data_IF_302568539681
#
_entry.id   IF_302568539681
#
_cell.length_a   1.000
_cell.length_b   1.000
_cell.length_c   1.000
_cell.angle_alpha   90.00
_cell.angle_beta   90.00
_cell.angle_gamma   90.00
#
_symmetry.space_group_name_H-M   'P 1'
#
loop_
_entity.id
_entity.type
_entity.pdbx_description
1 polymer ?
#
# COMPACT_ATOMS: atom_id res chain seq x y z
N UNK A 1 8.90 -11.61 1.30
CA UNK A 1 8.15 -11.08 2.55
C UNK A 1 7.12 -11.50 2.26
N UNK A 2 6.56 -11.65 3.79
CA UNK A 2 4.82 -11.80 3.74
C UNK A 2 4.53 -10.12 3.45
N UNK A 3 3.46 -10.64 2.58
CA UNK A 3 2.44 -9.82 1.95
C UNK A 3 1.10 -9.86 2.66
N UNK A 4 0.82 -9.08 3.34
CA UNK A 4 -0.70 -9.42 3.99
C UNK A 4 -1.03 -8.25 3.18
N UNK A 5 -2.04 -8.65 1.99
CA UNK A 5 -3.23 -7.77 1.82
C UNK A 5 -4.55 -7.96 2.21
N UNK A 6 -4.86 -7.05 2.76
CA UNK A 6 -6.14 -7.28 3.31
C UNK A 6 -7.69 -7.83 3.08
N UNK A 7 -7.60 -9.26 4.27
CA UNK A 7 -8.49 -10.33 4.14
C UNK A 7 -8.11 -11.51 3.10
N UNK A 8 -6.68 -11.41 2.38
CA UNK A 8 -6.67 -12.09 1.52
C UNK A 8 -5.50 -13.03 1.87
N UNK A 9 -5.27 -14.36 1.84
CA UNK A 9 -4.17 -15.49 2.26
C UNK A 9 -2.85 -14.72 1.74
N UNK A 10 -2.06 -14.76 2.69
CA UNK A 10 -0.38 -14.20 2.82
C UNK A 10 -0.22 -14.75 1.61
N UNK A 11 0.56 -13.76 0.33
CA UNK A 11 1.27 -13.96 -0.20
C UNK A 11 2.78 -13.76 -0.04
N UNK A 12 3.69 -14.60 -0.46
CA UNK A 12 5.11 -14.67 -0.53
C UNK A 12 5.92 -14.85 -1.88
N UNK A 13 6.26 -13.34 -1.76
CA UNK A 13 7.26 -12.88 -2.72
C UNK A 13 8.21 -13.40 -3.07
N UNK A 14 9.49 -14.26 -3.57
CA UNK A 14 10.50 -14.75 -3.56
C UNK A 14 11.63 -14.30 -3.97
N UNK A 15 11.24 -12.95 -4.55
CA UNK A 15 12.43 -11.84 -5.24
C UNK A 15 12.11 -10.58 -4.11
N UNK A 16 12.68 -9.82 -3.53
CA UNK A 16 12.58 -8.27 -2.69
C UNK A 16 12.41 -7.44 -3.77
N UNK A 17 11.18 -7.27 -4.51
CA UNK A 17 11.05 -6.25 -5.43
C UNK A 17 11.60 -4.63 -4.78
N UNK A 18 11.79 -3.78 -5.39
CA UNK A 18 12.21 -2.23 -4.50
C UNK A 18 10.61 -2.32 -3.65
N UNK A 19 10.77 -1.43 -2.55
CA UNK A 19 9.95 -1.09 -2.25
C UNK A 19 8.82 -0.30 -2.49
N UNK A 20 7.52 -0.28 -2.37
CA UNK A 20 6.03 -0.12 -2.94
C UNK A 20 4.98 -0.20 -2.18
N UNK A 21 3.98 0.50 -2.01
CA UNK A 21 3.07 0.56 -1.32
C UNK A 21 1.73 0.10 -2.62
N UNK A 22 0.42 -0.32 -1.61
CA UNK A 22 -0.43 -0.54 -2.99
C UNK A 22 -1.87 0.09 -2.54
N UNK A 23 -2.46 0.22 -3.98
CA UNK A 23 -3.49 1.22 -3.99
C UNK A 23 -4.83 0.06 -4.90
N UNK A 24 -5.76 -0.63 -3.86
CA UNK A 24 -6.61 -1.16 -4.62
C UNK A 24 -7.99 -0.81 -4.69
N UNK A 25 -8.54 -0.82 -5.92
CA UNK A 25 -9.97 -0.59 -6.42
C UNK A 25 -10.78 -1.73 -5.55
N UNK A 26 -12.06 -1.11 -4.85
CA UNK A 26 -12.99 -1.59 -4.04
C UNK A 26 -14.17 -2.42 -4.78
N UNK A 27 -14.27 -1.77 -6.35
CA UNK A 27 -15.29 -2.55 -7.42
C UNK A 27 -14.54 -3.93 -8.10
N UNK A 28 -13.94 -3.32 -8.54
CA UNK A 28 -13.48 -4.69 -9.07
C UNK A 28 -11.87 -5.28 -9.25
N UNK A 29 -11.09 -4.92 -7.83
CA UNK A 29 -10.33 -5.90 -7.48
C UNK A 29 -8.79 -5.44 -7.91
N UNK A 30 -8.45 -4.51 -8.89
CA UNK A 30 -7.35 -3.91 -9.55
C UNK A 30 -6.47 -3.52 -8.56
N UNK A 31 -5.22 -3.57 -8.52
CA UNK A 31 -4.00 -3.30 -7.64
C UNK A 31 -3.55 -2.14 -8.48
N UNK A 32 -2.58 -1.06 -8.02
CA UNK A 32 -1.67 -0.18 -8.35
C UNK A 32 -0.43 -0.54 -7.61
N UNK A 33 0.70 -0.52 -7.97
CA UNK A 33 1.62 -0.50 -7.43
C UNK A 33 2.49 0.70 -6.95
N UNK A 34 2.76 1.57 -5.95
CA UNK A 34 2.91 2.81 -6.56
C UNK A 34 4.68 3.69 -4.95
N UNK A 35 5.01 4.60 -5.87
CA UNK A 35 6.51 4.93 -4.41
C UNK A 35 6.06 6.33 -3.79
N UNK A 36 5.77 6.89 -2.88
CA UNK A 36 5.99 8.60 -2.25
C UNK A 36 6.39 8.36 -1.41
N UNK A 37 8.01 9.63 -1.61
CA UNK A 37 8.57 9.92 -0.80
C UNK A 37 7.98 11.00 0.32
N UNK A 38 7.39 11.46 0.32
CA UNK A 38 6.57 12.07 1.05
C UNK A 38 5.82 11.82 2.14
N UNK A 39 5.50 10.55 1.61
CA UNK A 39 4.84 9.83 2.50
C UNK A 39 5.73 9.04 3.23
N UNK A 40 6.63 7.85 3.05
CA UNK A 40 7.68 7.28 3.23
C UNK A 40 8.32 8.59 4.65
N UNK A 41 8.94 9.66 4.39
CA UNK A 41 9.29 10.74 5.46
C UNK A 41 8.29 10.89 6.43
N UNK A 42 6.92 11.25 5.88
CA UNK A 42 5.73 11.47 7.23
C UNK A 42 5.80 10.64 7.88
N UNK A 43 5.52 9.24 7.61
CA UNK A 43 5.84 7.84 8.50
C UNK A 43 6.79 7.73 9.13
N UNK A 44 8.22 8.02 8.75
CA UNK A 44 9.76 7.91 9.72
C UNK A 44 9.13 9.34 11.01
N UNK A 45 8.45 10.24 10.81
CA UNK A 45 8.63 11.49 11.66
C UNK A 45 7.82 11.32 12.81
N UNK A 46 5.99 10.94 12.18
CA UNK A 46 5.28 10.09 13.08
C UNK A 46 6.13 8.90 14.05
N UNK A 47 6.98 8.22 13.26
CA UNK A 47 7.51 7.41 14.28
C UNK A 47 8.32 7.89 15.75
N UNK A 48 8.98 8.75 14.58
CA UNK A 48 10.04 9.85 15.77
C UNK A 48 9.37 10.48 17.00
N UNK A 49 8.10 11.24 16.44
CA UNK A 49 7.66 11.85 17.29
C UNK A 49 6.74 10.92 18.71
N UNK A 50 6.77 9.40 18.60
CA UNK A 50 6.57 9.01 20.15
C UNK A 50 7.65 7.64 20.17
N UNK A 51 8.75 8.23 20.17
CA UNK A 51 10.34 7.59 20.11
C UNK A 51 10.13 6.42 19.66
N UNK A 52 9.37 5.80 18.50
CA UNK A 52 9.95 4.52 17.88
C UNK A 52 10.91 5.00 17.06
N UNK A 53 11.66 3.37 17.01
CA UNK A 53 12.50 3.50 15.61
C UNK A 53 11.77 2.80 15.11
N UNK A 54 11.48 3.34 13.23
CA UNK A 54 10.69 2.95 12.43
C UNK A 54 11.55 1.04 11.53
N UNK A 55 10.52 0.27 11.79
CA UNK A 55 11.45 -1.28 11.05
C UNK A 55 10.95 -1.13 9.98
N UNK A 56 9.77 -1.38 9.75
CA UNK A 56 8.71 -1.66 8.57
C UNK A 56 7.31 -0.97 8.57
N UNK A 57 6.45 -0.82 7.30
CA UNK A 57 5.40 -0.08 7.22
C UNK A 57 4.73 -1.22 5.77
N UNK A 58 3.08 -1.01 6.28
CA UNK A 58 2.07 -1.41 5.36
C UNK A 58 1.46 -0.41 5.11
N UNK A 59 1.33 -0.26 3.84
CA UNK A 59 0.66 1.54 3.50
C UNK A 59 -0.46 0.81 2.28
N UNK A 60 -1.62 1.04 2.44
CA UNK A 60 -2.39 0.28 1.47
C UNK A 60 -3.38 1.08 1.47
N UNK A 61 -4.25 1.86 0.38
CA UNK A 61 -4.86 2.79 0.00
C UNK A 61 -6.40 1.76 -0.55
N UNK A 62 -7.63 2.29 -0.55
CA UNK A 62 -8.78 2.00 -0.95
C UNK A 62 -9.28 3.07 -1.89
N UNK A 63 -10.16 2.73 -2.77
CA UNK A 63 -10.52 3.59 -3.59
C UNK A 63 -11.44 2.99 -5.02
N UNK A 64 -11.54 3.75 -6.10
CA UNK A 64 -12.54 3.21 -7.48
C UNK A 64 -11.47 3.77 -8.24
N UNK A 65 -11.10 2.54 -9.09
CA UNK A 65 -9.99 3.17 -10.42
C UNK A 65 -11.04 3.78 -11.32
N UNK A 66 -10.49 4.66 -12.20
CA UNK A 66 -10.39 5.12 -12.72
C UNK A 66 -11.78 4.77 -14.21
N UNK A 67 -11.98 3.73 -14.84
CA UNK A 67 -12.58 2.53 -14.97
C UNK A 67 -13.70 2.40 -14.49
N UNK A 68 -13.63 2.13 -13.20
CA UNK A 68 -14.80 1.91 -12.38
C UNK A 68 -15.79 2.96 -12.23
N UNK A 69 -15.05 4.38 -12.00
CA UNK A 69 -15.65 5.51 -11.87
C UNK A 69 -16.80 5.85 -13.46
N UNK A 70 -15.88 5.52 -14.27
CA UNK A 70 -16.38 5.38 -15.63
C UNK A 70 -18.10 4.62 -16.05
N UNK A 71 -17.68 3.75 -15.30
CA UNK A 71 -19.53 2.25 -15.49
C UNK A 71 -20.50 2.62 -14.71
N UNK A 72 -20.31 3.78 -14.19
CA UNK A 72 -21.17 4.31 -13.36
C UNK A 72 -22.12 6.26 -14.22
N UNK A 73 -21.40 6.22 -15.46
CA UNK A 73 -22.17 7.80 -15.61
C UNK A 73 -22.39 7.15 -17.08
#
# INVERSE_FOLDING_TARGET
TEVRMGGMPARYELTPKKHHDHMTCTECGSIVEFENKNIESLQEKVALQYGFKLTHHVLELYGICPACQTKNL
#
